data_IF_643041525357
#
_entry.id   IF_643041525357
#
_cell.length_a   1.000
_cell.length_b   1.000
_cell.length_c   1.000
_cell.angle_alpha   90.00
_cell.angle_beta   90.00
_cell.angle_gamma   90.00
#
_symmetry.space_group_name_H-M   'P 1'
#
loop_
_entity.id
_entity.type
_entity.pdbx_description
1 polymer ?
#
# COMPACT_ATOMS: atom_id res chain seq x y z
N UNK A 1 -25.58 0.55 14.79
CA UNK A 1 -25.40 1.55 16.10
C UNK A 1 -24.46 2.08 15.90
N UNK A 2 -23.57 3.02 15.44
CA UNK A 2 -22.24 3.48 15.58
C UNK A 2 -22.50 3.60 17.17
N UNK A 3 -21.19 3.24 18.40
CA UNK A 3 -20.95 3.65 19.27
C UNK A 3 -20.61 5.36 19.00
N UNK A 4 -20.73 5.95 19.80
CA UNK A 4 -20.57 7.45 19.84
C UNK A 4 -19.28 7.90 19.88
N UNK A 5 -18.30 7.51 18.74
CA UNK A 5 -16.47 7.68 18.81
C UNK A 5 -16.61 9.46 19.33
N UNK A 6 -15.73 9.32 19.95
CA UNK A 6 -15.31 10.35 20.06
C UNK A 6 -13.68 10.62 19.45
N UNK A 7 -13.42 11.90 18.86
CA UNK A 7 -11.86 11.78 18.13
C UNK A 7 -11.10 12.39 18.92
N UNK A 8 -10.98 12.33 20.18
CA UNK A 8 -9.84 12.60 21.14
C UNK A 8 -8.70 11.78 21.38
N UNK A 9 -7.62 12.40 20.99
CA UNK A 9 -6.05 11.74 21.35
C UNK A 9 -6.46 11.37 22.75
N UNK A 10 -5.87 10.40 22.80
CA UNK A 10 -5.52 9.43 24.33
C UNK A 10 -4.21 9.17 24.34
N UNK A 11 -3.08 9.15 24.07
CA UNK A 11 -2.05 9.14 23.99
C UNK A 11 -0.77 10.71 24.53
N UNK A 12 0.40 10.38 25.25
CA UNK A 12 1.33 10.99 25.62
C UNK A 12 2.71 11.15 24.14
N UNK A 13 3.07 12.17 23.91
CA UNK A 13 3.99 12.21 22.95
C UNK A 13 5.43 11.59 23.74
N UNK A 14 6.47 10.90 22.85
CA UNK A 14 5.79 10.99 21.07
C UNK A 14 4.39 9.76 21.26
N UNK A 15 3.80 10.36 20.20
CA UNK A 15 2.73 9.78 19.76
C UNK A 15 2.26 9.37 18.13
N UNK A 16 2.81 9.89 17.55
CA UNK A 16 2.73 9.66 15.93
C UNK A 16 4.04 8.29 15.87
N UNK A 17 3.49 7.33 15.10
CA UNK A 17 4.08 6.10 14.72
C UNK A 17 5.00 5.51 15.17
N UNK A 18 5.36 6.22 16.70
CA UNK A 18 6.37 5.45 17.18
C UNK A 18 5.82 4.75 18.78
N UNK A 19 5.16 4.09 18.62
CA UNK A 19 4.04 3.07 19.99
C UNK A 19 5.66 2.96 20.91
N UNK A 20 5.44 2.60 22.37
CA UNK A 20 6.41 2.28 22.94
C UNK A 20 6.56 0.87 22.71
N UNK A 21 6.70 0.07 22.14
CA UNK A 21 6.83 -1.54 21.16
C UNK A 21 7.80 -0.66 20.49
N UNK A 22 7.65 0.15 19.60
CA UNK A 22 8.47 0.06 18.12
C UNK A 22 9.42 1.15 18.63
N UNK A 23 9.44 1.96 19.26
CA UNK A 23 10.24 2.28 20.11
C UNK A 23 11.27 2.04 21.07
N UNK A 24 11.25 1.20 21.67
CA UNK A 24 12.21 -0.18 22.29
C UNK A 24 12.61 -0.85 21.23
N UNK A 25 11.86 -1.13 20.11
CA UNK A 25 12.62 -1.75 19.29
C UNK A 25 13.94 -1.06 18.51
N UNK A 26 12.91 0.13 17.95
CA UNK A 26 14.05 0.77 17.11
C UNK A 26 15.72 1.30 18.26
N UNK A 27 15.56 1.68 19.36
CA UNK A 27 16.55 1.87 20.46
C UNK A 27 17.42 0.17 20.52
N UNK A 28 16.99 -0.35 20.45
CA UNK A 28 17.62 -2.17 21.24
C UNK A 28 18.31 -2.30 19.80
N UNK A 29 18.15 -1.85 18.77
CA UNK A 29 18.78 -1.95 17.36
C UNK A 29 19.71 -0.94 17.57
N UNK A 30 19.60 -0.17 17.96
CA UNK A 30 21.25 1.01 18.20
C UNK A 30 21.84 0.19 19.49
N UNK A 31 21.34 0.30 20.43
CA UNK A 31 22.17 -0.45 21.36
C UNK A 31 23.05 -1.58 21.07
N UNK A 32 22.55 -2.83 19.96
CA UNK A 32 22.75 -3.84 19.71
C UNK A 32 23.96 -3.74 18.54
N UNK A 33 23.81 -2.16 18.13
CA UNK A 33 24.99 -1.85 16.72
C UNK A 33 24.69 -3.17 15.68
N UNK A 34 23.08 -3.19 15.47
CA UNK A 34 22.87 -4.36 14.39
C UNK A 34 23.11 -4.09 12.90
N UNK A 35 23.32 -4.52 11.89
CA UNK A 35 23.89 -4.25 10.56
C UNK A 35 22.56 -3.19 10.49
N UNK A 36 20.98 -3.15 10.49
CA UNK A 36 20.17 -2.10 10.09
C UNK A 36 20.60 -0.73 10.63
N UNK A 37 20.95 -1.01 11.93
CA UNK A 37 21.78 0.41 12.70
C UNK A 37 22.66 1.22 12.22
N UNK A 38 23.38 0.24 11.65
CA UNK A 38 24.60 0.57 11.11
C UNK A 38 24.81 1.48 9.55
N UNK A 39 23.45 0.76 8.89
CA UNK A 39 23.68 1.22 7.53
C UNK A 39 22.93 2.57 7.93
N UNK A 40 21.65 2.94 8.66
CA UNK A 40 21.61 4.01 8.85
C UNK A 40 22.26 4.52 9.31
N UNK A 41 22.89 4.34 10.35
CA UNK A 41 23.88 5.37 11.23
C UNK A 41 25.24 5.83 10.21
N UNK A 42 25.30 4.83 9.26
CA UNK A 42 26.22 5.39 8.47
C UNK A 42 25.40 6.15 6.99
N UNK A 43 24.54 6.46 6.71
CA UNK A 43 23.67 7.20 5.73
C UNK A 43 23.81 8.75 6.46
N UNK A 44 23.52 8.97 7.63
CA UNK A 44 22.72 10.16 8.51
C UNK A 44 24.11 10.61 8.64
N UNK A 45 25.52 9.79 9.03
CA UNK A 45 26.83 10.02 8.99
C UNK A 45 27.64 10.71 7.84
N UNK A 46 27.41 10.21 6.92
CA UNK A 46 28.18 10.70 5.48
C UNK A 46 27.80 11.52 4.75
N UNK A 47 26.79 12.42 5.27
CA UNK A 47 26.86 13.72 4.74
C UNK A 47 25.83 13.85 3.32
N UNK A 48 25.20 13.00 2.75
CA UNK A 48 24.38 13.41 1.66
C UNK A 48 22.92 14.15 2.11
N UNK A 49 22.60 14.14 0.78
CA UNK A 49 21.56 14.87 0.76
C UNK A 49 20.15 14.16 1.00
N UNK A 50 19.57 14.56 2.34
CA UNK A 50 18.73 13.64 2.56
C UNK A 50 17.25 13.92 1.70
N UNK A 51 16.71 13.18 1.20
CA UNK A 51 15.10 13.17 0.71
C UNK A 51 14.29 13.80 1.54
N UNK A 52 14.17 13.58 3.00
CA UNK A 52 12.95 13.76 4.26
C UNK A 52 14.33 13.99 5.02
N UNK A 53 14.84 15.17 4.96
CA UNK A 53 15.66 15.65 6.31
C UNK A 53 15.04 15.84 7.49
N UNK A 54 13.80 16.39 7.76
CA UNK A 54 12.93 16.40 8.82
C UNK A 54 12.50 14.73 9.53
N UNK A 55 12.15 13.93 8.49
CA UNK A 55 11.59 12.65 8.75
C UNK A 55 12.99 12.01 9.84
N UNK A 56 14.16 11.85 8.99
CA UNK A 56 15.24 11.25 8.73
C UNK A 56 16.11 11.61 9.93
N UNK A 57 16.24 12.72 10.61
CA UNK A 57 16.80 13.45 11.16
C UNK A 57 16.23 13.13 12.83
N UNK A 58 14.61 12.99 12.32
CA UNK A 58 14.10 12.93 13.97
C UNK A 58 13.76 11.45 14.49
N UNK A 59 13.70 10.40 13.51
CA UNK A 59 14.06 9.25 13.67
C UNK A 59 15.63 8.68 14.33
N UNK A 60 16.30 9.14 13.97
CA UNK A 60 17.72 8.94 13.91
C UNK A 60 18.04 9.72 15.91
N UNK A 61 17.53 10.85 15.82
CA UNK A 61 17.23 11.37 17.37
C UNK A 61 16.38 10.38 17.81
N UNK A 62 15.92 9.77 17.67
CA UNK A 62 14.79 8.68 18.65
C UNK A 62 15.54 7.77 19.16
N UNK A 63 16.07 7.49 18.26
CA UNK A 63 17.19 5.78 18.36
C UNK A 63 18.52 6.01 18.30
N UNK A 64 18.95 7.38 18.46
CA UNK A 64 20.54 7.32 19.63
C UNK A 64 20.34 8.41 20.42
N UNK A 65 19.44 9.17 20.69
CA UNK A 65 19.48 9.77 21.50
C UNK A 65 20.30 10.95 21.70
N UNK A 66 20.93 11.28 20.32
CA UNK A 66 22.05 12.40 20.64
C UNK A 66 21.31 13.60 19.84
N UNK A 67 21.72 14.33 21.18
CA UNK A 67 21.17 16.04 21.02
C UNK A 67 21.25 16.61 20.01
N UNK A 68 22.49 17.06 19.51
CA UNK A 68 22.82 17.54 18.33
C UNK A 68 22.07 17.63 16.81
N UNK A 69 21.87 15.78 16.66
CA UNK A 69 20.63 15.62 15.69
C UNK A 69 19.36 16.37 15.95
N UNK A 70 18.51 15.85 17.28
CA UNK A 70 17.79 16.81 17.15
C UNK A 70 17.27 17.74 17.13
N UNK A 71 18.46 18.97 17.24
CA UNK A 71 18.58 20.07 17.45
C UNK A 71 18.53 20.82 15.66
N UNK A 72 19.44 19.82 15.37
CA UNK A 72 18.97 19.80 13.44
C UNK A 72 18.27 19.46 13.12
N UNK A 73 17.61 18.62 13.51
CA UNK A 73 16.08 18.33 12.59
C UNK A 73 14.80 19.37 13.21
N UNK A 74 15.30 20.12 14.59
CA UNK A 74 14.29 21.09 14.88
C UNK A 74 14.71 22.43 14.00
N UNK A 75 15.92 22.84 13.87
CA UNK A 75 16.47 23.68 13.39
C UNK A 75 15.98 24.25 11.38
N UNK A 76 15.62 22.88 10.95
CA UNK A 76 15.31 22.34 9.81
C UNK A 76 13.80 23.05 9.63
N UNK A 77 12.85 22.20 10.65
CA UNK A 77 11.81 22.56 10.96
C UNK A 77 11.17 23.96 11.06
N UNK A 78 11.93 24.71 11.70
CA UNK A 78 12.01 26.22 11.69
C UNK A 78 12.15 26.93 10.12
N UNK A 79 13.08 26.38 9.40
CA UNK A 79 13.37 27.13 8.54
C UNK A 79 12.42 27.23 7.31
N UNK A 80 12.18 28.02 6.48
CA UNK A 80 11.48 28.17 5.17
C UNK A 80 11.57 27.91 4.32
N UNK A 81 12.37 26.32 4.14
CA UNK A 81 12.48 25.39 3.59
C UNK A 81 11.53 23.95 3.43
N UNK A 82 11.51 24.10 5.40
CA UNK A 82 10.76 22.60 5.63
C UNK A 82 8.98 23.43 5.28
N UNK A 83 8.71 23.23 4.24
CA UNK A 83 7.06 23.34 3.89
C UNK A 83 6.26 21.79 4.08
N UNK A 84 6.80 20.58 4.08
CA UNK A 84 6.20 19.04 4.60
C UNK A 84 5.91 19.27 5.91
N UNK A 85 3.90 19.06 5.90
CA UNK A 85 3.04 18.73 6.89
C UNK A 85 3.53 17.86 7.77
N UNK A 86 3.68 16.48 7.05
CA UNK A 86 3.90 15.19 7.69
C UNK A 86 5.32 15.54 8.69
N UNK A 87 6.58 16.10 7.66
CA UNK A 87 7.58 15.59 8.59
C UNK A 87 7.84 16.77 9.47
N UNK A 88 7.34 18.14 9.77
CA UNK A 88 6.47 18.59 10.43
C UNK A 88 6.34 18.29 11.84
N UNK A 89 4.87 17.69 11.63
CA UNK A 89 4.31 17.31 12.62
C UNK A 89 5.41 16.30 13.67
N UNK A 90 5.91 15.90 12.51
CA UNK A 90 6.96 14.02 12.72
C UNK A 90 7.93 14.83 13.53
N UNK A 91 9.01 16.12 13.51
CA UNK A 91 9.96 16.71 14.22
C UNK A 91 9.28 17.24 15.22
N UNK A 92 8.32 17.46 15.35
CA UNK A 92 7.25 18.57 16.53
C UNK A 92 7.22 17.52 17.40
N UNK A 93 6.29 16.70 17.30
CA UNK A 93 6.02 15.14 18.18
C UNK A 93 7.43 14.14 18.73
N UNK A 94 8.43 14.13 17.89
CA UNK A 94 9.64 13.35 17.80
C UNK A 94 10.82 13.75 19.22
N UNK A 95 10.90 15.08 18.78
CA UNK A 95 12.47 15.58 18.67
C UNK A 95 11.12 16.88 20.10
N UNK A 96 10.47 16.82 20.54
CA UNK A 96 9.91 17.46 21.74
C UNK A 96 10.97 17.90 22.96
N UNK A 97 11.61 16.81 23.47
CA UNK A 97 12.76 16.85 24.23
C UNK A 97 14.09 17.70 24.30
N UNK A 98 14.27 17.88 22.63
CA UNK A 98 15.30 18.67 22.15
C UNK A 98 15.17 20.38 22.06
N UNK A 99 13.49 20.69 22.05
CA UNK A 99 13.26 21.67 21.83
C UNK A 99 13.09 22.53 22.72
N UNK A 100 13.08 23.79 23.08
CA UNK A 100 13.12 24.75 24.12
C UNK A 100 11.67 25.30 23.94
N UNK A 101 11.34 25.89 25.14
CA UNK A 101 9.57 26.60 24.76
C UNK A 101 9.41 27.43 23.57
N UNK A 102 10.14 28.37 23.62
CA UNK A 102 10.18 28.99 22.20
C UNK A 102 10.01 28.30 21.22
N UNK A 103 11.08 27.48 20.88
CA UNK A 103 11.24 26.31 19.77
C UNK A 103 9.84 26.04 19.40
N UNK A 104 9.26 25.30 20.45
CA UNK A 104 7.90 24.78 20.36
C UNK A 104 6.81 25.39 20.04
N UNK A 105 6.86 25.94 20.98
CA UNK A 105 5.89 27.32 20.46
C UNK A 105 5.89 27.65 18.70
N UNK A 106 7.02 28.26 18.21
CA UNK A 106 7.09 28.23 16.79
C UNK A 106 7.10 27.53 16.20
N UNK A 107 7.05 26.17 16.18
CA UNK A 107 7.28 25.26 15.21
C UNK A 107 5.21 24.57 15.41
N UNK A 108 5.09 24.46 16.72
CA UNK A 108 3.62 24.37 17.14
C UNK A 108 2.46 25.63 16.31
N UNK A 109 3.15 26.92 15.95
CA UNK A 109 2.19 27.81 15.04
C UNK A 109 2.58 27.68 13.21
N UNK A 110 3.87 27.48 13.24
CA UNK A 110 3.88 27.08 11.92
C UNK A 110 3.26 25.62 11.47
N UNK A 111 3.25 24.95 12.02
CA UNK A 111 2.06 23.22 11.76
C UNK A 111 0.96 23.71 11.57
N UNK A 112 0.54 25.05 13.01
CA UNK A 112 -1.23 24.85 13.02
C UNK A 112 -1.91 25.65 11.35
N UNK A 113 -0.70 26.78 11.26
CA UNK A 113 -0.80 27.24 9.68
C UNK A 113 -0.62 26.37 8.83
N UNK A 114 -0.16 25.22 8.76
CA UNK A 114 -0.09 24.38 7.63
C UNK A 114 -1.19 23.83 7.39
N UNK A 115 -1.76 22.99 8.48
CA UNK A 115 -2.86 22.37 8.90
C UNK A 115 -3.91 23.17 8.34
N UNK A 116 -4.28 24.46 8.53
CA UNK A 116 -5.27 25.29 8.15
C UNK A 116 -4.83 25.58 6.44
N UNK A 117 -4.03 25.54 5.70
CA UNK A 117 -3.61 25.54 4.14
C UNK A 117 -3.87 24.38 3.93
N UNK A 118 -3.76 23.41 4.45
CA UNK A 118 -3.21 22.06 4.07
C UNK A 118 -4.49 21.27 3.18
N UNK A 119 -4.05 21.29 1.69
CA UNK A 119 -5.63 20.12 0.57
C UNK A 119 -5.49 19.24 1.45
N UNK A 120 -6.92 18.51 1.13
CA UNK A 120 -8.04 17.46 1.85
C UNK A 120 -7.94 16.41 0.77
N UNK A 121 -7.51 16.17 -0.40
CA UNK A 121 -8.14 15.65 -1.64
C UNK A 121 -7.51 14.27 -1.68
N UNK A 122 -6.50 13.68 -1.29
CA UNK A 122 -5.93 12.31 -1.47
C UNK A 122 -5.59 12.11 0.08
N UNK A 123 -5.03 10.84 0.25
CA UNK A 123 -4.69 9.83 0.99
C UNK A 123 -3.53 10.56 1.93
N UNK A 124 -2.43 10.99 1.05
CA UNK A 124 -1.17 11.08 1.03
C UNK A 124 -1.46 12.77 2.18
N UNK A 125 -2.35 13.76 2.06
CA UNK A 125 -2.76 15.04 2.61
C UNK A 125 -3.26 14.56 3.48
N UNK A 126 -4.29 13.68 3.88
CA UNK A 126 -4.95 13.38 5.02
C UNK A 126 -4.06 12.66 6.05
N UNK A 127 -3.40 11.99 5.52
CA UNK A 127 -2.40 11.00 6.44
C UNK A 127 -1.47 12.52 7.00
N UNK A 128 -1.14 13.61 6.07
CA UNK A 128 -0.26 14.78 6.61
C UNK A 128 -1.08 15.24 7.97
N UNK A 129 -2.31 15.39 7.33
CA UNK A 129 -3.21 16.16 8.08
C UNK A 129 -3.55 15.90 9.61
N UNK A 130 -3.70 14.53 9.44
CA UNK A 130 -4.12 13.24 11.05
C UNK A 130 -3.18 13.45 11.69
N UNK A 131 -1.30 12.66 11.34
CA UNK A 131 -0.16 13.54 11.69
C UNK A 131 -0.19 14.68 12.58
N UNK A 132 0.14 15.90 11.48
CA UNK A 132 -0.44 17.71 12.33
C UNK A 132 -1.65 17.57 13.37
N UNK A 133 -2.51 16.97 13.11
CA UNK A 133 -3.64 17.12 14.27
C UNK A 133 -3.11 16.54 15.52
N UNK A 134 -2.96 15.24 15.59
CA UNK A 134 -2.86 14.02 16.54
C UNK A 134 -1.07 15.23 17.29
N UNK A 135 -0.59 15.65 16.61
CA UNK A 135 0.96 15.81 16.91
C UNK A 135 0.22 17.51 18.18
N UNK A 136 -0.31 18.24 17.75
CA UNK A 136 -0.98 19.27 18.19
C UNK A 136 -2.04 19.03 18.79
N UNK A 137 -2.48 17.65 19.30
CA UNK A 137 -3.73 17.91 20.56
C UNK A 137 -3.44 18.03 21.91
N UNK A 138 -2.13 18.42 21.92
CA UNK A 138 -2.00 19.24 24.08
C UNK A 138 -2.09 20.56 23.43
N UNK A 139 -2.12 21.35 22.09
CA UNK A 139 -2.33 22.27 22.50
C UNK A 139 -3.27 23.40 21.47
N UNK A 140 -4.09 21.69 20.55
CA UNK A 140 -5.31 22.54 19.90
C UNK A 140 -6.21 21.77 19.83
N UNK A 141 -7.01 20.87 20.90
CA UNK A 141 -7.89 19.59 21.22
C UNK A 141 -8.66 19.84 20.59
N UNK A 142 -9.80 20.99 20.66
CA UNK A 142 -10.39 21.11 20.15
C UNK A 142 -10.86 20.88 18.16
N UNK A 143 -9.62 21.99 18.13
CA UNK A 143 -9.55 21.81 16.42
C UNK A 143 -8.69 20.61 15.74
N UNK A 144 -8.09 19.91 16.16
CA UNK A 144 -7.48 18.61 16.09
C UNK A 144 -8.64 17.49 15.96
N UNK A 145 -9.40 17.25 17.00
CA UNK A 145 -10.77 16.79 17.22
C UNK A 145 -11.30 17.01 16.00
N UNK A 146 -11.94 18.11 15.63
CA UNK A 146 -12.46 18.49 14.69
C UNK A 146 -12.07 17.89 12.91
N UNK A 147 -10.70 18.09 12.89
CA UNK A 147 -9.71 17.58 11.75
C UNK A 147 -10.27 16.39 11.88
N UNK A 148 -9.56 15.51 12.59
CA UNK A 148 -9.62 13.68 12.92
C UNK A 148 -11.01 13.54 12.43
N UNK A 149 -12.00 14.07 13.04
CA UNK A 149 -13.52 13.55 12.66
C UNK A 149 -14.00 13.79 11.43
N UNK A 150 -13.26 14.96 10.79
CA UNK A 150 -14.00 14.90 9.23
C UNK A 150 -13.07 14.06 8.71
N UNK A 151 -11.77 13.39 8.76
CA UNK A 151 -11.20 12.58 8.31
C UNK A 151 -11.77 11.33 8.06
N UNK A 152 -12.51 10.75 9.43
CA UNK A 152 -12.70 9.74 9.82
C UNK A 152 -14.21 9.20 9.11
N UNK A 153 -15.15 10.57 9.41
CA UNK A 153 -16.59 10.60 9.39
C UNK A 153 -16.54 10.83 7.38
N UNK A 154 -16.12 11.94 7.06
CA UNK A 154 -16.33 12.31 5.96
C UNK A 154 -15.45 11.81 4.49
N UNK A 155 -14.11 11.80 4.86
CA UNK A 155 -13.21 11.71 3.54
C UNK A 155 -13.30 9.79 3.92
N UNK A 156 -13.07 8.86 4.51
CA UNK A 156 -13.28 8.18 4.61
C UNK A 156 -14.42 7.31 4.63
N UNK A 157 -15.40 7.50 5.73
CA UNK A 157 -16.44 6.53 5.82
C UNK A 157 -17.43 6.67 4.35
N UNK A 158 -17.63 8.08 4.12
CA UNK A 158 -18.79 8.71 3.73
C UNK A 158 -17.87 8.86 2.20
N UNK A 159 -16.69 8.84 1.83
CA UNK A 159 -16.04 9.04 0.85
C UNK A 159 -15.51 7.91 0.19
N UNK A 160 -14.81 7.16 1.08
CA UNK A 160 -13.65 5.94 0.40
C UNK A 160 -13.79 4.82 0.61
N UNK A 161 -14.13 4.67 1.71
CA UNK A 161 -15.04 3.05 2.04
C UNK A 161 -16.01 2.35 1.70
N UNK A 162 -16.78 3.76 1.21
CA UNK A 162 -18.68 3.28 0.54
C UNK A 162 -18.41 2.42 -0.60
N UNK A 163 -17.32 3.57 -1.42
CA UNK A 163 -16.76 3.20 -2.63
C UNK A 163 -15.95 1.49 -3.03
N UNK A 164 -15.03 1.62 -2.02
CA UNK A 164 -14.20 0.19 -1.73
C UNK A 164 -15.43 -1.09 -1.65
N UNK A 165 -16.09 -0.78 -0.58
CA UNK A 165 -17.33 -1.65 0.13
C UNK A 165 -18.21 -2.08 -1.93
N UNK A 166 -18.69 -1.07 -2.38
CA UNK A 166 -19.79 -1.66 -3.90
C UNK A 166 -18.29 -1.35 -5.18
N UNK A 167 -17.02 -2.38 -4.72
CA UNK A 167 -15.95 -2.06 -5.95
C UNK A 167 -16.13 -1.05 -6.62
N UNK A 168 -16.04 0.04 -6.29
CA UNK A 168 -16.17 1.22 -7.11
C UNK A 168 -15.20 1.90 -7.04
N UNK A 169 -14.13 1.46 -6.41
CA UNK A 169 -12.83 2.22 -6.72
C UNK A 169 -11.52 1.29 -6.14
N UNK A 170 -10.58 1.88 -5.92
CA UNK A 170 -9.19 1.77 -5.36
C UNK A 170 -8.66 2.39 -4.54
N UNK A 171 -7.63 2.48 -3.68
CA UNK A 171 -6.67 2.91 -3.40
C UNK A 171 -4.94 2.47 -4.31
N UNK A 172 -5.18 3.90 -5.32
CA UNK A 172 -3.69 3.69 -5.81
C UNK A 172 -2.34 3.33 -5.17
N UNK A 173 -1.45 2.18 -5.64
CA UNK A 173 -0.30 1.59 -4.81
C UNK A 173 0.23 2.86 -4.04
N UNK A 174 0.60 3.83 -5.09
CA UNK A 174 1.60 4.92 -4.25
C UNK A 174 0.87 5.66 -3.34
N UNK A 175 -1.01 5.71 -2.79
CA UNK A 175 -1.50 6.21 -1.99
C UNK A 175 -1.52 5.00 -0.59
N UNK A 176 -0.85 3.67 -0.79
CA UNK A 176 -0.86 2.59 0.35
C UNK A 176 0.05 3.43 1.38
N UNK A 177 1.54 3.43 1.14
CA UNK A 177 1.79 4.04 2.12
C UNK A 177 1.12 5.18 2.98
N UNK A 178 1.54 6.01 2.44
CA UNK A 178 0.16 7.39 3.31
C UNK A 178 -1.02 6.93 4.39
N UNK A 179 -1.73 6.04 3.58
CA UNK A 179 -2.90 5.07 4.35
C UNK A 179 -2.71 4.58 5.51
N UNK A 180 -1.53 3.71 5.37
CA UNK A 180 -0.77 2.96 6.55
C UNK A 180 -0.62 3.68 7.80
N UNK A 181 -0.20 5.01 7.26
CA UNK A 181 0.65 5.97 8.50
C UNK A 181 -0.79 6.58 8.82
N UNK A 182 -1.55 6.91 7.90
CA UNK A 182 -2.95 7.18 8.74
C UNK A 182 -3.36 6.55 9.53
N UNK A 183 -3.41 5.08 8.91
CA UNK A 183 -4.18 4.19 10.19
C UNK A 183 -3.61 3.63 11.12
N UNK A 184 -2.45 3.65 11.31
CA UNK A 184 -1.22 3.65 12.37
C UNK A 184 -1.87 4.61 13.35
N UNK A 185 -1.52 5.91 12.93
CA UNK A 185 -2.02 7.41 13.83
C UNK A 185 -3.28 7.35 14.65
N UNK A 186 -4.07 7.03 13.27
CA UNK A 186 -5.74 6.67 13.96
C UNK A 186 -6.21 5.94 15.17
N UNK A 187 -5.46 4.55 14.69
CA UNK A 187 -5.79 3.72 16.05
C UNK A 187 -5.10 3.51 17.12
N UNK A 188 -3.41 4.01 16.92
CA UNK A 188 -2.75 4.13 17.78
C UNK A 188 -3.26 5.22 19.03
N UNK A 189 -3.71 6.03 18.08
CA UNK A 189 -4.08 7.35 19.33
C UNK A 189 -5.36 7.09 19.63
N UNK A 190 -6.35 7.08 19.07
CA UNK A 190 -7.88 7.09 19.21
C UNK A 190 -9.01 5.74 19.55
N UNK A 191 -8.11 5.04 18.95
CA UNK A 191 -8.38 3.48 19.44
C UNK A 191 -9.62 3.38 18.56
N UNK A 192 -9.16 3.53 17.09
CA UNK A 192 -10.54 3.52 16.49
C UNK A 192 -9.80 2.62 15.20
N UNK A 193 -10.39 1.94 14.51
CA UNK A 193 -9.85 0.88 13.46
C UNK A 193 -10.83 1.22 12.02
N UNK A 194 -9.91 2.03 11.02
CA UNK A 194 -11.00 2.00 10.14
C UNK A 194 -10.94 1.09 8.79
N UNK A 195 -9.80 -0.19 8.92
CA UNK A 195 -10.31 -0.59 8.41
C UNK A 195 -11.37 -1.56 8.61
N UNK A 196 -12.06 -1.56 9.69
CA UNK A 196 -13.15 -2.19 9.75
C UNK A 196 -14.34 -1.72 8.90
N UNK A 197 -14.32 -0.42 8.64
CA UNK A 197 -15.22 0.13 7.42
C UNK A 197 -15.12 -0.38 6.19
N UNK A 198 -13.98 -1.46 5.25
CA UNK A 198 -13.86 -1.73 4.38
C UNK A 198 -13.00 -3.08 4.41
N UNK A 199 -13.52 -4.04 5.11
CA UNK A 199 -13.02 -5.14 5.72
C UNK A 199 -12.45 -6.13 4.65
N UNK A 200 -13.51 -6.49 3.08
CA UNK A 200 -13.20 -6.84 2.57
C UNK A 200 -11.63 -6.57 1.29
N UNK A 201 -11.84 -5.37 1.37
CA UNK A 201 -10.61 -4.36 0.67
C UNK A 201 -9.69 -4.56 1.27
N UNK A 202 -9.65 -4.68 2.80
CA UNK A 202 -7.98 -5.05 3.37
C UNK A 202 -7.62 -6.28 3.99
N UNK A 203 -8.57 -7.31 3.40
CA UNK A 203 -8.18 -8.63 3.55
C UNK A 203 -7.78 -9.23 2.39
N UNK A 204 -8.18 -8.68 1.66
CA UNK A 204 -7.47 -8.98 0.04
C UNK A 204 -5.91 -8.46 -0.19
N UNK A 205 -5.95 -7.08 0.08
CA UNK A 205 -4.56 -6.11 0.20
C UNK A 205 -3.37 -6.42 0.32
N UNK A 206 -3.14 -7.53 1.55
CA UNK A 206 -1.79 -8.13 1.90
C UNK A 206 -1.42 -8.58 0.22
N UNK A 207 -2.45 -9.70 -0.11
CA UNK A 207 -1.70 -10.99 -0.55
C UNK A 207 -1.84 -9.85 -2.04
N UNK A 208 -2.36 -9.09 -2.94
CA UNK A 208 -2.67 -8.14 -3.98
C UNK A 208 -1.27 -7.13 -3.81
N UNK A 209 -0.60 -6.86 -2.92
CA UNK A 209 0.39 -5.90 -2.97
C UNK A 209 1.52 -7.11 -3.39
N UNK A 210 1.70 -8.77 -3.15
CA UNK A 210 2.52 -9.32 -3.06
C UNK A 210 2.55 -9.86 -4.39
N UNK A 211 1.55 -10.58 -5.04
CA UNK A 211 1.05 -11.13 -6.19
C UNK A 211 1.55 -10.17 -7.61
N UNK A 212 1.62 -8.97 -7.11
CA UNK A 212 1.41 -7.96 -8.39
C UNK A 212 2.78 -7.57 -8.20
N UNK A 213 4.00 -8.05 -7.93
CA UNK A 213 5.01 -7.91 -8.11
C UNK A 213 5.85 -8.84 -9.54
N UNK A 214 6.42 -8.26 -10.32
CA UNK A 214 7.14 -9.02 -11.43
C UNK A 214 7.96 -9.85 -10.77
N UNK A 215 7.93 -11.17 -11.65
CA UNK A 215 8.41 -12.31 -11.06
C UNK A 215 10.40 -11.79 -10.79
N UNK A 216 11.26 -11.51 -11.79
CA UNK A 216 12.40 -10.83 -11.61
C UNK A 216 12.55 -9.88 -10.99
N UNK A 217 13.21 -9.42 -10.09
CA UNK A 217 13.80 -7.98 -9.80
C UNK A 217 15.03 -7.15 -10.55
N UNK A 218 14.29 -6.06 -10.09
CA UNK A 218 15.38 -4.94 -11.11
C UNK A 218 16.64 -4.67 -10.93
N UNK A 219 17.34 -4.70 -11.50
CA UNK A 219 18.54 -4.51 -11.41
C UNK A 219 19.30 -2.83 -11.14
N UNK A 220 19.53 -1.86 -10.54
CA UNK A 220 19.90 -0.79 -10.34
C UNK A 220 21.66 -1.14 -9.77
N UNK A 221 22.37 0.01 -9.71
CA UNK A 221 23.79 0.14 -9.32
C UNK A 221 23.69 -0.42 -8.06
N UNK A 222 22.92 0.32 -6.85
CA UNK A 222 23.21 -0.18 -5.58
C UNK A 222 22.52 -1.78 -4.94
N UNK A 223 21.08 -1.98 -5.75
CA UNK A 223 20.97 -3.06 -5.30
C UNK A 223 20.02 -3.48 -6.22
N UNK A 224 19.19 -4.79 -6.15
CA UNK A 224 17.78 -5.34 -6.55
C UNK A 224 16.81 -4.92 -6.40
N UNK A 225 15.75 -4.21 -7.35
CA UNK A 225 14.65 -3.88 -6.67
C UNK A 225 13.09 -4.74 -6.86
N UNK A 226 12.44 -5.26 -5.95
CA UNK A 226 11.23 -5.81 -6.58
C UNK A 226 10.25 -4.59 -7.21
N UNK A 227 9.46 -4.94 -8.09
CA UNK A 227 8.98 -3.80 -8.68
C UNK A 227 7.52 -4.38 -8.65
N UNK A 228 6.70 -3.42 -8.37
CA UNK A 228 5.31 -3.28 -8.44
C UNK A 228 4.82 -3.00 -10.05
N UNK A 229 3.84 -3.74 -10.28
CA UNK A 229 3.46 -3.17 -11.64
C UNK A 229 3.37 -1.74 -11.53
N UNK A 230 3.22 -1.74 -12.77
CA UNK A 230 3.13 0.75 -13.28
C UNK A 230 2.56 0.50 -14.46
N UNK A 231 2.36 1.22 -15.06
CA UNK A 231 1.49 1.79 -16.14
C UNK A 231 2.52 2.55 -16.89
N UNK A 232 3.55 3.38 -16.47
CA UNK A 232 3.87 4.32 -17.22
C UNK A 232 4.86 3.68 -18.23
N UNK A 233 5.12 3.84 -19.27
CA UNK A 233 6.15 3.78 -19.96
C UNK A 233 7.76 3.74 -20.06
N UNK A 234 8.66 2.88 -19.97
CA UNK A 234 9.74 3.02 -19.68
C UNK A 234 10.29 2.65 -18.31
N UNK A 235 11.59 2.73 -17.48
CA UNK A 235 11.76 2.28 -16.56
C UNK A 235 11.03 2.13 -14.76
N UNK A 236 11.42 1.57 -14.26
CA UNK A 236 10.08 1.65 -13.33
C UNK A 236 10.99 2.74 -12.43
N UNK A 237 10.16 3.61 -11.32
CA UNK A 237 10.78 4.31 -10.75
C UNK A 237 10.93 3.96 -9.21
N UNK A 238 11.95 3.81 -8.38
CA UNK A 238 12.77 3.43 -7.45
C UNK A 238 12.32 3.42 -6.16
N UNK A 239 11.55 5.11 -6.63
CA UNK A 239 11.03 5.72 -4.93
C UNK A 239 10.11 5.20 -5.39
N UNK A 240 8.80 4.92 -6.26
CA UNK A 240 7.72 4.37 -5.90
C UNK A 240 7.74 2.68 -5.66
N UNK A 241 8.52 2.22 -5.84
CA UNK A 241 8.74 0.82 -5.38
C UNK A 241 9.41 0.59 -4.14
N UNK A 242 10.11 1.79 -3.35
CA UNK A 242 10.67 2.04 -2.32
C UNK A 242 9.22 2.40 -1.28
N UNK A 243 8.85 3.25 -1.89
CA UNK A 243 7.42 3.47 -0.88
C UNK A 243 6.02 2.37 -1.32
N UNK A 244 6.23 1.69 -1.97
CA UNK A 244 5.45 0.12 -1.76
C UNK A 244 5.75 -1.12 -1.15
N UNK A 245 7.27 -1.17 -0.52
CA UNK A 245 7.58 -1.70 0.33
C UNK A 245 7.72 -1.18 1.48
N UNK A 246 7.74 -0.01 1.95
CA UNK A 246 7.38 0.85 3.07
C UNK A 246 5.83 0.66 3.77
N UNK A 247 5.10 0.74 2.45
CA UNK A 247 3.38 -0.05 2.80
C UNK A 247 3.64 -1.04 3.19
N UNK A 248 4.22 -2.19 2.75
CA UNK A 248 3.71 -3.36 2.82
C UNK A 248 4.76 -3.96 4.23
N UNK A 249 5.91 -3.20 4.79
CA UNK A 249 6.12 -3.00 5.96
C UNK A 249 5.50 -2.34 6.88
N UNK A 250 4.90 -1.57 6.35
CA UNK A 250 3.73 -0.62 7.52
C UNK A 250 2.56 -1.35 8.06
N UNK A 251 2.11 -2.34 6.42
CA UNK A 251 0.90 -3.30 6.81
C UNK A 251 1.03 -4.90 7.77
N UNK A 252 2.31 -4.99 7.70
CA UNK A 252 2.68 -6.47 8.58
C UNK A 252 2.79 -5.98 10.15
N UNK A 253 3.39 -4.38 10.33
CA UNK A 253 3.26 -3.80 11.78
C UNK A 253 2.21 -3.45 11.90
N UNK A 254 1.09 -2.87 10.97
CA UNK A 254 -0.44 -2.95 11.75
C UNK A 254 -1.31 -4.02 12.08
N UNK A 255 -1.02 -5.20 11.56
CA UNK A 255 -1.75 -6.44 12.22
C UNK A 255 -0.54 -7.90 11.89
N UNK A 256 0.23 -8.02 12.71
CA UNK A 256 1.49 -8.81 13.01
C UNK A 256 0.77 -10.45 12.88
N UNK A 257 -0.50 -10.54 13.61
CA UNK A 257 -1.06 -11.40 13.57
C UNK A 257 -1.93 -12.55 12.80
N UNK A 258 -2.58 -11.39 12.00
CA UNK A 258 -3.31 -11.65 9.86
C UNK A 258 -2.92 -12.84 9.58
N UNK A 259 -2.94 -13.51 9.08
CA UNK A 259 -2.25 -14.71 8.46
C UNK A 259 -1.99 -13.74 7.07
N UNK A 260 -2.65 -13.25 6.63
CA UNK A 260 -2.20 -12.73 5.14
C UNK A 260 -1.09 -11.36 5.38
N UNK A 261 -1.00 -10.98 6.30
CA UNK A 261 0.73 -10.10 6.66
C UNK A 261 1.41 -11.16 7.48
N UNK A 262 1.46 -12.20 7.74
CA UNK A 262 2.83 -13.09 7.73
C UNK A 262 3.03 -13.94 6.38
N UNK A 263 2.49 -14.13 5.70
CA UNK A 263 2.71 -14.39 4.11
C UNK A 263 3.88 -12.69 3.38
N UNK A 264 3.05 -11.47 3.77
CA UNK A 264 3.86 -10.56 3.57
C UNK A 264 4.95 -10.28 4.03
N UNK A 265 5.21 -10.91 5.47
CA UNK A 265 6.09 -10.75 6.47
C UNK A 265 7.35 -11.93 5.26
N UNK A 266 6.83 -13.54 5.21
CA UNK A 266 7.65 -14.03 4.84
C UNK A 266 8.15 -13.26 3.65
N UNK A 267 8.17 -12.83 2.12
CA UNK A 267 8.15 -12.13 1.08
C UNK A 267 9.17 -10.97 1.57
N UNK A 268 8.68 -10.83 2.67
CA UNK A 268 10.08 -9.54 3.01
C UNK A 268 11.09 -9.97 3.72
N UNK A 269 11.08 -10.96 4.34
CA UNK A 269 12.12 -11.35 5.01
C UNK A 269 13.18 -12.66 4.08
N UNK A 270 12.32 -12.85 2.91
CA UNK A 270 12.98 -13.67 1.55
C UNK A 270 13.99 -12.77 1.15
N UNK A 271 13.97 -11.18 0.81
CA UNK A 271 15.11 -10.43 0.53
C UNK A 271 15.22 -9.32 1.29
N UNK A 272 15.25 -10.00 2.80
CA UNK A 272 16.48 -9.57 4.28
C UNK A 272 15.68 -8.39 4.31
N UNK A 273 14.76 -7.97 4.06
CA UNK A 273 14.02 -6.79 4.19
C UNK A 273 14.70 -5.13 3.64
N UNK A 274 15.73 -5.90 2.50
CA UNK A 274 16.60 -4.88 1.74
C UNK A 274 15.97 -3.91 1.03
N UNK A 275 15.71 -2.77 1.81
CA UNK A 275 15.20 -1.46 1.55
C UNK A 275 16.90 -0.07 1.43
N UNK A 276 17.24 -0.60 0.29
CA UNK A 276 18.56 0.19 0.07
C UNK A 276 18.36 1.65 -0.11
N UNK A 277 19.02 2.95 -0.36
CA UNK A 277 19.74 3.91 -0.51
C UNK A 277 18.80 4.74 0.59
N UNK A 278 19.32 6.24 0.33
CA UNK A 278 18.99 7.43 1.25
C UNK A 278 17.14 7.41 1.51
N UNK A 279 16.30 6.67 0.90
CA UNK A 279 14.95 6.68 1.11
C UNK A 279 14.45 5.63 1.90
N UNK A 280 14.75 4.33 1.52
CA UNK A 280 14.12 3.33 2.23
C UNK A 280 14.73 2.86 3.37
N UNK A 281 16.06 2.90 3.87
CA UNK A 281 16.85 2.46 4.90
C UNK A 281 15.97 2.97 6.34
N UNK A 282 15.36 4.50 6.05
CA UNK A 282 14.42 5.01 7.31
C UNK A 282 13.56 4.33 7.78
N UNK A 283 12.40 4.22 6.22
CA UNK A 283 11.43 3.33 6.28
C UNK A 283 11.98 1.81 6.80
N UNK A 284 12.52 0.79 6.67
CA UNK A 284 12.97 0.04 7.43
C UNK A 284 13.24 -0.13 8.51
N UNK A 285 13.99 1.14 8.79
CA UNK A 285 14.40 1.24 10.19
C UNK A 285 12.96 1.62 11.31
N UNK A 286 11.89 1.80 10.89
CA UNK A 286 11.11 2.04 11.19
C UNK A 286 10.26 1.59 11.28
N UNK A 287 9.86 0.26 10.53
CA UNK A 287 8.58 -0.25 10.30
C UNK A 287 8.99 -1.69 10.28
N UNK A 288 10.63 -2.42 9.69
CA UNK A 288 10.37 -3.95 9.99
C UNK A 288 10.65 -4.40 11.15
N UNK A 289 10.20 -5.77 11.71
CA UNK A 289 10.59 -6.76 12.83
C UNK A 289 11.13 -7.66 12.34
N UNK A 290 12.85 -7.69 12.11
CA UNK A 290 13.09 -9.34 11.83
C UNK A 290 13.01 -9.86 13.31
N UNK A 291 12.31 -9.87 14.10
CA UNK A 291 12.05 -10.68 15.54
C UNK A 291 10.62 -11.83 14.64
N UNK A 292 9.90 -11.38 14.27
CA UNK A 292 8.72 -11.67 13.61
C UNK A 292 8.62 -12.79 12.71
N UNK A 293 8.29 -13.72 12.95
CA UNK A 293 7.97 -15.07 11.89
C UNK A 293 7.18 -14.63 10.68
N UNK A 294 7.21 -15.05 9.96
CA UNK A 294 6.65 -14.59 8.62
C UNK A 294 6.04 -16.68 8.03
N UNK A 295 5.30 -16.42 7.11
CA UNK A 295 4.49 -17.86 6.68
C UNK A 295 5.67 -17.61 5.23
N UNK A 296 5.97 -19.01 4.49
CA UNK A 296 6.26 -19.39 3.31
C UNK A 296 5.33 -18.25 2.18
N UNK A 297 5.30 -17.56 1.47
CA UNK A 297 4.58 -16.77 0.30
C UNK A 297 4.95 -17.50 -0.35
N UNK A 298 5.85 -18.71 -1.14
CA UNK A 298 5.28 -19.61 -2.21
C UNK A 298 4.01 -20.52 -2.01
N UNK A 299 3.42 -20.10 -0.40
CA UNK A 299 2.13 -20.82 -0.47
C UNK A 299 0.75 -20.21 -0.76
N UNK A 300 0.95 -18.87 -1.23
CA UNK A 300 0.23 -17.88 -1.83
C UNK A 300 -0.24 -18.77 -3.40
N UNK A 301 -1.10 -18.20 -3.63
CA UNK A 301 -2.18 -19.09 -4.87
C UNK A 301 -1.56 -18.61 -5.85
N UNK A 302 -1.37 -19.25 -7.11
CA UNK A 302 -0.43 -18.73 -8.52
C UNK A 302 -1.66 -17.83 -9.29
N UNK A 303 -2.71 -18.08 -9.00
CA UNK A 303 -3.99 -16.94 -9.84
C UNK A 303 -4.66 -16.48 -8.58
N UNK A 304 -4.57 -15.26 -8.86
CA UNK A 304 -5.21 -14.34 -7.56
C UNK A 304 -6.29 -13.15 -8.49
N UNK A 305 -7.60 -13.14 -8.32
CA UNK A 305 -9.05 -12.10 -8.53
C UNK A 305 -9.16 -11.65 -7.52
N UNK A 306 -8.94 -10.28 -7.50
CA UNK A 306 -9.95 -9.50 -6.50
C UNK A 306 -10.85 -8.51 -7.06
N UNK A 307 -12.13 -9.30 -7.21
CA UNK A 307 -13.19 -8.81 -7.69
C UNK A 307 -13.55 -7.31 -7.30
N UNK A 308 -13.12 -6.64 -5.64
CA UNK A 308 -13.04 -5.25 -5.45
C UNK A 308 -12.27 -4.45 -5.98
N UNK A 309 -11.37 -4.63 -6.70
CA UNK A 309 -10.45 -3.95 -7.16
C UNK A 309 -10.48 -3.84 -8.19
N UNK A 310 -10.49 -5.44 -9.34
CA UNK A 310 -11.20 -5.35 -10.69
C UNK A 310 -9.53 -6.18 -11.00
N UNK A 311 -8.68 -6.56 -9.88
CA UNK A 311 -7.27 -7.02 -10.38
C UNK A 311 -7.24 -8.75 -10.43
N UNK A 312 -6.17 -8.97 -11.52
CA UNK A 312 -6.00 -10.34 -11.81
C UNK A 312 -5.15 -10.52 -12.16
N UNK A 313 -4.05 -11.37 -11.53
CA UNK A 313 -2.65 -12.15 -11.46
C UNK A 313 -2.32 -13.45 -11.26
N UNK A 314 -2.24 -13.93 -12.34
CA UNK A 314 -1.71 -15.12 -12.65
C UNK A 314 0.60 -15.48 -13.20
N UNK A 315 0.51 -16.18 -12.49
CA UNK A 315 1.92 -16.89 -12.55
C UNK A 315 2.03 -18.37 -12.59
N UNK A 316 3.20 -18.94 -13.54
CA UNK A 316 3.86 -20.45 -13.86
C UNK A 316 3.66 -20.91 -12.36
N UNK A 317 4.77 -20.52 -11.55
CA UNK A 317 5.10 -20.67 -10.58
C UNK A 317 5.99 -19.08 -9.34
N UNK A 318 6.63 -19.25 -8.40
CA UNK A 318 7.04 -17.89 -7.47
C UNK A 318 8.72 -17.91 -8.01
N UNK A 319 8.99 -18.27 -8.72
CA UNK A 319 11.21 -18.29 -9.66
C UNK A 319 10.79 -16.89 -10.14
N UNK A 320 11.62 -16.63 -10.24
CA UNK A 320 12.37 -15.32 -11.08
C UNK A 320 12.08 -15.16 -12.71
N UNK A 321 12.22 -16.65 -13.06
CA UNK A 321 12.05 -16.72 -14.19
C UNK A 321 10.37 -17.18 -14.64
N UNK A 322 9.53 -17.07 -13.49
CA UNK A 322 8.09 -17.38 -14.34
C UNK A 322 7.21 -16.85 -15.06
N UNK A 323 6.48 -17.03 -16.35
CA UNK A 323 5.84 -16.26 -16.74
C UNK A 323 4.62 -16.06 -15.14
N UNK A 324 4.62 -14.57 -16.01
CA UNK A 324 3.15 -13.83 -15.09
C UNK A 324 2.35 -12.75 -16.22
N UNK A 325 1.26 -13.04 -15.83
CA UNK A 325 0.16 -12.15 -16.34
C UNK A 325 -0.44 -11.22 -15.56
N UNK A 326 -0.18 -9.59 -15.73
CA UNK A 326 -1.31 -9.14 -15.40
C UNK A 326 -2.40 -8.45 -15.92
N UNK A 327 -3.92 -7.92 -15.14
CA UNK A 327 -4.55 -7.29 -15.55
C UNK A 327 -4.78 -6.08 -14.45
N UNK A 328 -4.97 -4.98 -14.33
CA UNK A 328 -5.21 -4.36 -13.35
C UNK A 328 -5.41 -2.95 -14.33
N UNK A 329 -6.35 -1.92 -13.64
CA UNK A 329 -6.13 -0.38 -14.33
C UNK A 329 -6.80 -0.28 -15.72
N UNK A 330 -7.56 -1.66 -16.61
CA UNK A 330 -7.72 -1.62 -17.84
C UNK A 330 -6.66 -2.02 -18.44
N UNK A 331 -5.39 -2.50 -17.97
CA UNK A 331 -4.31 -3.10 -18.75
C UNK A 331 -4.07 -4.29 -18.55
N UNK A 332 -3.89 -4.97 -19.87
CA UNK A 332 -2.96 -6.08 -20.09
C UNK A 332 -1.65 -6.12 -19.91
N UNK A 333 -0.87 -6.89 -18.80
CA UNK A 333 0.58 -7.13 -19.43
C UNK A 333 1.11 -8.66 -18.86
N UNK A 334 1.98 -9.46 -19.82
CA UNK A 334 2.43 -10.20 -19.54
C UNK A 334 3.96 -9.92 -19.14
N UNK A 335 4.29 -10.28 -18.36
CA UNK A 335 5.71 -10.39 -18.20
C UNK A 335 6.56 -11.99 -18.55
N UNK A 336 7.65 -12.04 -19.26
CA UNK A 336 8.48 -13.33 -19.63
C UNK A 336 9.90 -13.08 -20.58
N UNK A 337 10.66 -13.90 -19.98
CA UNK A 337 12.24 -13.95 -20.43
C UNK A 337 12.70 -12.71 -20.18
N UNK A 338 12.11 -12.05 -18.66
CA UNK A 338 12.91 -10.52 -18.17
C UNK A 338 12.26 -9.39 -18.68
N UNK A 339 10.88 -9.99 -19.88
CA UNK A 339 10.63 -8.48 -20.26
C UNK A 339 8.70 -8.38 -20.01
N UNK A 340 8.58 -6.84 -19.78
CA UNK A 340 6.90 -6.73 -19.54
C UNK A 340 6.68 -6.26 -20.91
N UNK A 341 5.19 -6.81 -21.15
CA UNK A 341 4.82 -6.77 -22.81
C UNK A 341 3.60 -6.00 -22.35
N UNK A 342 3.22 -4.89 -22.23
CA UNK A 342 1.66 -4.75 -21.62
C UNK A 342 1.17 -4.75 -23.97
N UNK A 343 -0.15 -5.87 -23.51
CA UNK A 343 -0.78 -6.97 -24.03
C UNK A 343 -2.04 -5.42 -24.58
N UNK A 344 -2.68 -6.12 -26.00
CA UNK A 344 -3.80 -4.40 -25.84
C UNK A 344 -4.76 -5.82 -26.00
N UNK A 345 -5.27 -5.70 -24.88
CA UNK A 345 -6.84 -6.21 -24.41
C UNK A 345 -7.81 -6.67 -25.68
N UNK A 346 -7.98 -7.91 -25.69
CA UNK A 346 -9.33 -7.71 -27.13
C UNK A 346 -8.01 -8.10 -28.50
N UNK A 347 -6.64 -7.77 -28.51
CA UNK A 347 -6.15 -7.77 -29.70
C UNK A 347 -6.31 -9.63 -30.22
N UNK A 348 -6.48 -11.02 -29.77
CA UNK A 348 -6.17 -12.16 -29.33
C UNK A 348 -7.82 -12.79 -28.76
N UNK A 349 -8.43 -13.57 -30.30
CA UNK A 349 -9.62 -14.21 -29.54
C UNK A 349 -8.66 -15.54 -28.91
N UNK A 350 -7.19 -16.03 -28.69
CA UNK A 350 -6.88 -17.29 -28.23
C UNK A 350 -6.83 -17.10 -27.10
N UNK A 351 -7.35 -18.17 -26.30
CA UNK A 351 -7.16 -18.13 -25.02
C UNK A 351 -5.61 -18.03 -24.62
N UNK A 352 -5.06 -17.30 -23.20
CA UNK A 352 -3.70 -17.29 -22.73
C UNK A 352 -3.63 -18.37 -21.35
N UNK A 353 -3.03 -19.61 -21.96
CA UNK A 353 -2.49 -19.90 -20.35
C UNK A 353 -1.65 -19.85 -19.57
N UNK A 354 -1.89 -19.47 -18.53
CA UNK A 354 -0.94 -19.29 -17.36
C UNK A 354 -0.70 -20.21 -15.80
N UNK A 355 -0.11 -20.98 -15.84
CA UNK A 355 -0.38 -22.23 -14.76
C UNK A 355 -1.86 -22.89 -15.22
N UNK A 356 -2.74 -22.73 -13.93
CA UNK A 356 -3.60 -23.58 -14.39
C UNK A 356 -5.21 -22.19 -14.83
N UNK A 357 -4.89 -21.38 -15.15
CA UNK A 357 -5.49 -20.11 -15.70
C UNK A 357 -5.84 -20.37 -16.64
N UNK A 358 -7.04 -20.59 -17.72
CA UNK A 358 -7.40 -19.37 -19.58
C UNK A 358 -7.53 -18.23 -18.78
N UNK A 359 -6.98 -17.68 -19.72
CA UNK A 359 -7.41 -16.21 -19.78
C UNK A 359 -7.76 -15.68 -21.42
N UNK A 360 -8.89 -14.65 -21.34
CA UNK A 360 -9.72 -14.99 -22.58
C UNK A 360 -9.56 -13.25 -22.60
N UNK A 361 -9.57 -12.58 -23.61
CA UNK A 361 -10.07 -11.21 -23.64
C UNK A 361 -10.88 -10.77 -24.67
N UNK A 362 -12.27 -10.34 -24.44
CA UNK A 362 -13.35 -9.67 -24.84
C UNK A 362 -12.78 -8.86 -26.16
N UNK A 363 -13.03 -8.98 -27.31
CA UNK A 363 -12.17 -7.65 -28.62
C UNK A 363 -13.91 -6.87 -28.70
N UNK A 364 -15.38 -7.45 -28.40
CA UNK A 364 -16.67 -6.80 -28.22
C UNK A 364 -16.70 -6.47 -26.90
N UNK A 365 -17.13 -6.08 -26.26
CA UNK A 365 -17.87 -5.51 -24.58
C UNK A 365 -18.95 -5.91 -24.68
N UNK A 366 -19.86 -6.44 -26.23
CA UNK A 366 -21.47 -6.25 -26.15
C UNK A 366 -21.67 -7.61 -26.54
N UNK A 367 -20.74 -8.48 -27.14
CA UNK A 367 -20.63 -9.72 -27.82
C UNK A 367 -19.84 -10.42 -28.20
N UNK A 368 -19.22 -11.54 -27.41
CA UNK A 368 -18.25 -12.19 -27.44
C UNK A 368 -17.87 -13.67 -27.59
N UNK A 369 -17.55 -14.20 -28.32
CA UNK A 369 -17.47 -16.12 -28.41
C UNK A 369 -15.77 -16.34 -28.19
N UNK A 370 -16.04 -17.58 -27.38
CA UNK A 370 -14.27 -17.64 -26.80
C UNK A 370 -14.81 -19.75 -26.95
N UNK A 371 -13.36 -20.29 -26.66
CA UNK A 371 -13.53 -22.06 -26.56
C UNK A 371 -12.53 -22.02 -25.96
N UNK A 372 -12.78 -22.73 -24.66
CA UNK A 372 -11.58 -23.00 -23.36
C UNK A 372 -12.26 -24.36 -22.49
N UNK A 373 -11.08 -24.83 -22.64
CA UNK A 373 -10.90 -26.07 -21.63
C UNK A 373 -10.64 -26.49 -20.30
N UNK A 374 -11.11 -25.38 -19.24
CA UNK A 374 -10.41 -25.58 -18.04
C UNK A 374 -11.49 -25.36 -16.96
N UNK A 375 -11.32 -25.83 -15.97
CA UNK A 375 -11.86 -25.89 -14.56
C UNK A 375 -11.89 -24.24 -14.68
N UNK A 376 -11.22 -23.25 -14.54
CA UNK A 376 -11.65 -21.52 -14.39
C UNK A 376 -10.91 -20.77 -15.54
N UNK A 377 -11.57 -19.90 -16.16
CA UNK A 377 -12.14 -19.41 -17.39
C UNK A 377 -12.02 -18.04 -16.61
N UNK A 378 -11.25 -17.44 -17.33
CA UNK A 378 -10.99 -15.65 -16.75
C UNK A 378 -11.13 -15.00 -18.44
N UNK A 379 -12.85 -14.28 -18.30
CA UNK A 379 -13.27 -13.29 -19.70
C UNK A 379 -12.46 -12.15 -19.08
N UNK A 380 -11.42 -11.36 -19.63
CA UNK A 380 -11.08 -9.87 -19.47
C UNK A 380 -11.80 -8.93 -20.14
N UNK A 381 -11.78 -7.15 -19.87
CA UNK A 381 -12.00 -6.60 -20.64
C UNK A 381 -13.43 -6.09 -21.20
N UNK A 382 -14.48 -7.13 -20.25
CA UNK A 382 -15.76 -6.61 -20.59
C UNK A 382 -16.20 -5.15 -19.95
N UNK A 383 -17.49 -4.65 -19.94
CA UNK A 383 -17.86 -3.77 -19.40
C UNK A 383 -17.95 -3.98 -17.45
N UNK A 384 -17.58 -2.94 -16.43
CA UNK A 384 -17.54 -3.48 -15.52
C UNK A 384 -18.79 -3.16 -14.60
N UNK A 385 -19.12 -3.93 -13.82
CA UNK A 385 -20.73 -3.97 -13.27
C UNK A 385 -21.51 -4.20 -13.89
N UNK A 386 -21.29 -4.68 -14.48
CA UNK A 386 -22.43 -5.48 -16.24
C UNK A 386 -22.86 -6.53 -16.27
N UNK A 387 -24.32 -6.82 -16.55
CA UNK A 387 -24.78 -8.00 -16.22
C UNK A 387 -24.57 -8.51 -17.77
N UNK A 388 -24.50 -9.90 -18.31
CA UNK A 388 -23.76 -10.61 -19.15
C UNK A 388 -24.57 -12.16 -19.21
N UNK A 389 -25.50 -12.21 -20.18
CA UNK A 389 -26.37 -13.46 -20.71
C UNK A 389 -24.80 -14.00 -21.28
N UNK A 390 -24.59 -15.51 -20.26
CA UNK A 390 -23.49 -16.27 -20.94
C UNK A 390 -24.01 -17.77 -20.76
N UNK A 391 -23.91 -18.22 -22.53
CA UNK A 391 -24.34 -19.72 -23.30
C UNK A 391 -23.17 -20.37 -22.94
N UNK A 392 -23.28 -21.61 -22.28
CA UNK A 392 -22.63 -22.27 -22.26
C UNK A 392 -22.91 -23.89 -23.79
N UNK A 393 -22.58 -24.00 -24.77
CA UNK A 393 -22.32 -25.12 -25.43
C UNK A 393 -23.93 -25.05 -26.03
N UNK A 394 -24.25 -23.85 -26.18
CA UNK A 394 -25.58 -23.59 -27.06
C UNK A 394 -26.86 -24.59 -25.91
N UNK A 395 -26.56 -24.63 -24.95
CA UNK A 395 -27.38 -25.51 -23.55
C UNK A 395 -27.79 -25.04 -22.68
N UNK A 396 -26.71 -24.07 -21.94
CA UNK A 396 -26.97 -23.60 -20.65
C UNK A 396 -26.72 -22.11 -20.26
N UNK A 397 -27.89 -21.10 -20.33
CA UNK A 397 -27.69 -19.77 -20.02
C UNK A 397 -27.65 -19.64 -18.62
N UNK A 398 -26.06 -18.90 -18.46
CA UNK A 398 -26.20 -17.99 -17.06
C UNK A 398 -26.15 -17.01 -16.93
N UNK A 399 -26.69 -16.06 -16.23
CA UNK A 399 -26.86 -14.40 -15.80
C UNK A 399 -25.87 -14.13 -14.82
N UNK A 400 -24.49 -13.43 -15.63
CA UNK A 400 -23.11 -13.72 -14.82
C UNK A 400 -23.15 -12.03 -14.84
N UNK A 401 -22.46 -11.32 -13.86
CA UNK A 401 -22.28 -9.88 -13.24
C UNK A 401 -20.32 -9.99 -13.37
N UNK A 402 -20.04 -8.81 -14.20
CA UNK A 402 -18.85 -8.58 -14.05
C UNK A 402 -18.66 -7.73 -12.70
N UNK A 403 -17.40 -8.05 -12.75
CA UNK A 403 -16.04 -7.05 -11.85
C UNK A 403 -15.89 -5.52 -11.95
N UNK A 404 -15.47 -5.02 -10.78
CA UNK A 404 -14.37 -3.73 -11.10
C UNK A 404 -13.48 -3.40 -12.08
N UNK A 405 -13.13 -4.80 -12.36
CA UNK A 405 -12.42 -4.30 -13.72
C UNK A 405 -12.72 -4.94 -14.92
N UNK A 406 -14.14 -5.47 -14.86
CA UNK A 406 -15.10 -5.83 -15.93
C UNK A 406 -14.11 -7.63 -16.33
N UNK A 407 -14.05 -8.26 -15.38
CA UNK A 407 -13.28 -9.16 -15.16
C UNK A 407 -14.93 -10.32 -14.84
N UNK A 408 -14.76 -11.71 -15.60
CA UNK A 408 -16.01 -12.45 -15.20
C UNK A 408 -15.30 -13.65 -15.07
N UNK A 409 -15.40 -14.55 -14.27
CA UNK A 409 -14.71 -15.71 -13.68
C UNK A 409 -15.96 -16.77 -14.11
N UNK A 410 -15.45 -17.78 -14.85
CA UNK A 410 -16.61 -19.17 -15.46
C UNK A 410 -15.53 -20.33 -14.92
N UNK A 411 -16.77 -21.24 -14.07
CA UNK A 411 -16.34 -22.72 -13.93
C UNK A 411 -16.86 -23.23 -14.99
N UNK A 412 -15.89 -23.98 -15.72
CA UNK A 412 -16.50 -25.56 -16.16
C UNK A 412 -15.88 -26.62 -16.36
N UNK A 413 -16.45 -27.38 -17.12
CA UNK A 413 -16.12 -28.80 -16.93
C UNK A 413 -14.56 -29.51 -17.59
N UNK A 414 -13.87 -29.72 -16.48
CA UNK A 414 -12.42 -29.88 -16.98
C UNK A 414 -12.27 -30.80 -18.53
N UNK A 415 -11.50 -30.63 -18.88
CA UNK A 415 -10.90 -31.84 -20.09
C UNK A 415 -11.82 -31.46 -21.04
N UNK A 416 -12.80 -30.58 -20.77
CA UNK A 416 -14.00 -30.89 -22.45
C UNK A 416 -14.02 -29.76 -22.85
N UNK A 417 -13.55 -29.36 -24.26
CA UNK A 417 -13.86 -28.02 -25.11
C UNK A 417 -15.05 -27.84 -25.29
N UNK A 418 -15.64 -26.66 -24.28
CA UNK A 418 -16.32 -25.75 -23.92
C UNK A 418 -16.46 -24.66 -25.07
N UNK A 419 -17.69 -24.44 -25.74
CA UNK A 419 -18.02 -22.94 -26.30
C UNK A 419 -18.62 -22.03 -25.41
N UNK A 420 -18.09 -21.19 -25.46
CA UNK A 420 -18.98 -19.82 -24.41
C UNK A 420 -18.58 -18.76 -25.47
N UNK A 421 -20.69 -18.26 -25.09
CA UNK A 421 -21.04 -17.13 -26.06
C UNK A 421 -20.99 -15.94 -24.37
N UNK A 422 -20.36 -14.58 -24.47
CA UNK A 422 -21.22 -13.58 -23.71
C UNK A 422 -21.98 -12.69 -24.64
N UNK A 423 -22.98 -12.46 -24.11
CA UNK A 423 -23.65 -11.55 -24.77
C UNK A 423 -23.91 -10.37 -23.64
N UNK A 424 -23.78 -9.01 -23.87
CA UNK A 424 -24.37 -7.68 -23.14
C UNK A 424 -25.89 -7.90 -22.74
N UNK A 425 -26.59 -8.06 -21.50
CA UNK A 425 -27.98 -7.60 -20.96
C UNK A 425 -28.43 -5.95 -21.03
N UNK A 426 -29.20 -6.40 -22.33
CA UNK A 426 -30.08 -5.20 -22.89
C UNK A 426 -30.72 -4.64 -21.19
N UNK A 427 -30.74 -3.67 -20.78
CA UNK A 427 -31.68 -3.59 -19.79
C UNK A 427 -33.24 -2.96 -19.90
#
# INVERSE_FOLDING_TARGET
>A
MGQNEDYKVYTDAPRLLLTPQRLRLVKRENERQSPRWQQFDTLMSGGAAMPEPGFFGALYYRASGRAPVGQKAVEWALSNAATDLRQLALVFDWCGPAMNEAQAERLGVKIERALAAAPSSDTRQQSARALAAIALADRLPDHGEAVLKSIAETWWRAGIAKKLEAGVGAIPREQTYPLFELLHAIRDNLKIDLREDAPAFFKALPTDHVVSHYPNPFPAPENLYRIPVYIREGEPDLTEAALSRAAELAMVAYDSNAGDNQFVQGWLMQDRYLMRGGFGIPYEFLWANPYQPGLSYFQLPLVFHNATTGHFFARTSWDEDAIWLGYFEGQLQLFREGKIQTLRAGATTRPVNVGEAVILTAQDKENARFRASSEAVFILNLTPHTHYDVEIDDQELRDEETDAGGTLVLALPEGIETGIRVKRRSE
#
